data_IF_925476891415
#
_entry.id   IF_925476891415
#
_cell.length_a   1.000
_cell.length_b   1.000
_cell.length_c   1.000
_cell.angle_alpha   90.00
_cell.angle_beta   90.00
_cell.angle_gamma   90.00
#
_symmetry.space_group_name_H-M   'P 1'
#
loop_
_entity.id
_entity.type
_entity.pdbx_description
1 polymer ?
#
# COMPACT_ATOMS: atom_id res chain seq x y z
N UNK A 1 -41.17 -14.70 7.48
CA UNK A 1 -40.52 -13.55 6.64
C UNK A 1 -40.22 -12.22 6.87
N UNK A 2 -41.25 -11.23 7.14
CA UNK A 2 -41.39 -10.19 7.67
C UNK A 2 -40.06 -10.02 8.52
N UNK A 3 -40.27 -10.48 9.75
CA UNK A 3 -39.37 -10.20 11.02
C UNK A 3 -37.89 -10.43 10.70
N UNK A 4 -37.43 -11.12 9.43
CA UNK A 4 -36.05 -11.17 8.98
C UNK A 4 -35.92 -10.09 7.99
N UNK A 5 -36.89 -10.35 7.08
CA UNK A 5 -36.46 -8.44 6.12
C UNK A 5 -36.27 -7.47 7.13
N UNK A 6 -37.14 -7.09 8.34
CA UNK A 6 -37.28 -6.59 9.34
C UNK A 6 -35.99 -5.78 10.20
N UNK A 7 -35.04 -7.28 10.38
CA UNK A 7 -33.88 -7.06 11.10
C UNK A 7 -32.85 -6.76 9.90
N UNK A 8 -32.67 -7.12 8.89
CA UNK A 8 -31.83 -7.20 7.80
C UNK A 8 -31.77 -5.19 7.32
N UNK A 9 -33.28 -4.69 7.52
CA UNK A 9 -33.24 -3.59 7.29
C UNK A 9 -32.87 -2.44 8.28
N UNK A 10 -32.91 -3.28 9.58
CA UNK A 10 -32.40 -2.56 10.50
C UNK A 10 -30.83 -2.74 10.91
N UNK A 11 -30.14 -3.56 10.23
CA UNK A 11 -28.38 -3.82 9.78
C UNK A 11 -27.68 -2.80 9.11
N UNK A 12 -26.80 -1.91 10.40
CA UNK A 12 -26.18 -0.73 9.58
C UNK A 12 -25.02 -1.14 9.82
N UNK A 13 -24.83 -2.78 9.89
CA UNK A 13 -23.47 -3.43 9.74
C UNK A 13 -22.18 -3.26 8.58
N UNK A 14 -23.09 -2.95 7.24
CA UNK A 14 -22.68 -2.92 5.99
C UNK A 14 -22.41 -1.53 6.05
N UNK A 15 -23.13 -0.26 6.85
CA UNK A 15 -22.98 1.14 6.91
C UNK A 15 -21.48 1.38 7.33
N UNK A 16 -20.94 0.59 8.51
CA UNK A 16 -19.87 0.62 8.81
C UNK A 16 -18.85 -0.27 8.32
N UNK A 17 -18.91 -0.97 7.55
CA UNK A 17 -18.04 -1.70 6.74
C UNK A 17 -17.66 -0.92 5.94
N UNK A 18 -18.20 0.26 4.86
CA UNK A 18 -17.96 0.92 4.05
C UNK A 18 -16.79 1.98 4.94
N UNK A 19 -17.49 2.75 5.57
CA UNK A 19 -16.32 3.35 6.32
C UNK A 19 -15.12 3.08 7.02
N UNK A 20 -15.10 2.03 7.43
CA UNK A 20 -13.87 1.31 7.60
C UNK A 20 -13.10 1.19 6.60
N UNK A 21 -13.84 0.60 5.42
CA UNK A 21 -13.04 0.11 4.21
C UNK A 21 -12.81 1.31 3.67
N UNK A 22 -13.12 2.75 3.70
CA UNK A 22 -12.38 3.41 2.91
C UNK A 22 -11.58 4.28 4.00
N UNK A 23 -11.60 3.98 5.10
CA UNK A 23 -10.19 4.06 5.97
C UNK A 23 -8.90 3.09 5.24
N UNK A 24 -9.63 1.84 5.26
CA UNK A 24 -8.36 1.23 4.84
C UNK A 24 -7.90 1.10 3.66
N UNK A 25 -8.96 1.28 2.55
CA UNK A 25 -8.52 2.33 1.29
C UNK A 25 -7.57 3.13 1.32
N UNK A 26 -7.36 4.13 2.09
CA UNK A 26 -6.74 5.47 2.24
C UNK A 26 -5.23 4.72 2.48
N UNK A 27 -4.89 4.24 3.72
CA UNK A 27 -3.96 3.74 4.33
C UNK A 27 -3.63 2.66 3.69
N UNK A 28 -4.33 1.99 2.56
CA UNK A 28 -3.26 0.62 1.67
C UNK A 28 -2.49 2.01 0.23
N UNK A 29 -3.15 2.99 0.07
CA UNK A 29 -2.65 3.77 -1.17
C UNK A 29 -1.69 4.68 -0.49
N UNK A 30 -1.83 5.21 1.09
CA UNK A 30 -0.56 5.64 1.15
C UNK A 30 0.22 4.43 1.58
N UNK A 31 0.70 3.43 1.82
CA UNK A 31 1.80 2.48 2.29
C UNK A 31 2.25 2.35 1.19
N UNK A 32 1.38 2.14 0.15
CA UNK A 32 1.77 1.55 -1.25
C UNK A 32 2.95 2.48 -1.83
N UNK A 33 2.07 3.80 -1.70
CA UNK A 33 3.16 5.10 -2.30
C UNK A 33 4.59 5.01 -1.81
N UNK A 34 4.43 4.99 -0.54
CA UNK A 34 5.50 5.38 0.30
C UNK A 34 6.65 4.13 0.01
N UNK A 35 6.17 2.72 -0.11
CA UNK A 35 6.76 1.44 -0.33
C UNK A 35 7.63 1.67 -1.43
N UNK A 36 7.24 2.14 -2.50
CA UNK A 36 7.36 2.20 -3.96
C UNK A 36 8.36 3.42 -3.89
N UNK A 37 8.34 4.31 -3.65
CA UNK A 37 9.31 5.85 -3.16
C UNK A 37 10.31 5.22 -2.66
N UNK A 38 10.17 4.45 -0.97
CA UNK A 38 11.16 3.81 -0.41
C UNK A 38 12.10 2.34 -1.59
N UNK A 39 11.70 1.79 -2.81
CA UNK A 39 11.87 1.06 -3.32
C UNK A 39 12.81 1.55 -4.29
N UNK A 40 12.46 2.60 -4.57
CA UNK A 40 13.30 3.44 -5.97
C UNK A 40 14.58 3.99 -5.35
N UNK A 41 14.50 4.70 -3.66
CA UNK A 41 15.51 5.40 -2.88
C UNK A 41 16.82 4.32 -3.11
N UNK A 42 16.29 3.29 -2.88
CA UNK A 42 17.20 1.82 -2.38
C UNK A 42 17.75 1.31 -3.72
N UNK A 43 17.04 0.93 -4.66
CA UNK A 43 17.49 0.62 -6.30
C UNK A 43 18.86 1.65 -6.98
N UNK A 44 18.23 3.16 -6.47
CA UNK A 44 19.18 4.42 -6.69
C UNK A 44 20.77 3.32 -6.39
N UNK A 45 20.09 3.80 -5.05
CA UNK A 45 21.60 3.63 -4.15
C UNK A 45 22.28 2.50 -4.18
N UNK A 46 21.96 1.21 -4.24
CA UNK A 46 22.79 0.42 -4.96
C UNK A 46 23.29 0.46 -6.37
N UNK A 47 22.35 0.97 -7.50
CA UNK A 47 22.59 1.27 -8.73
C UNK A 47 23.87 2.10 -8.57
N UNK A 48 24.12 2.90 -8.11
CA UNK A 48 25.33 4.07 -7.67
C UNK A 48 26.17 2.82 -7.35
N UNK A 49 26.44 2.36 -5.54
CA UNK A 49 27.08 1.39 -5.57
C UNK A 49 27.90 0.34 -6.49
N UNK A 50 26.85 -0.39 -7.59
CA UNK A 50 27.23 -1.21 -8.39
C UNK A 50 28.06 -0.39 -9.93
N UNK A 51 27.69 1.03 -9.72
CA UNK A 51 28.67 1.83 -10.65
C UNK A 51 29.65 2.27 -10.29
N UNK A 52 30.03 2.74 -9.25
CA UNK A 52 31.19 2.78 -8.45
C UNK A 52 32.46 1.67 -8.47
N UNK A 53 31.51 0.52 -8.46
CA UNK A 53 32.45 -0.79 -8.03
C UNK A 53 32.94 -1.73 -9.17
N UNK A 54 31.68 -1.21 -10.60
CA UNK A 54 32.56 -1.14 -11.79
C UNK A 54 33.48 -0.59 -12.23
N UNK A 55 33.38 0.87 -12.16
CA UNK A 55 34.29 1.61 -12.54
C UNK A 55 35.70 1.51 -11.82
N UNK A 56 35.63 1.18 -10.38
CA UNK A 56 37.10 0.66 -9.33
C UNK A 56 37.31 -0.82 -10.25
N UNK A 57 36.29 -1.47 -10.90
CA UNK A 57 37.20 -2.81 -11.43
C UNK A 57 37.85 -2.53 -12.97
N UNK A 58 37.29 -1.66 -13.67
CA UNK A 58 37.74 -1.25 -14.82
C UNK A 58 39.16 -0.28 -15.41
N UNK A 59 39.10 0.01 -14.07
CA UNK A 59 40.17 1.55 -13.62
C UNK A 59 41.19 0.32 -13.57
N UNK A 60 41.38 -0.64 -12.77
CA UNK A 60 42.97 -2.09 -12.87
C UNK A 60 42.97 -1.62 -13.87
#
# INVERSE_FOLDING_TARGET
>A
MSKIFARFLKDESGATAIEYGLIAALISVALITGATTLGDSLDETFQAISTEMSTAQGNM
#
